data_IF_761565759821
#
_entry.id   IF_761565759821
#
_cell.length_a   1.000
_cell.length_b   1.000
_cell.length_c   1.000
_cell.angle_alpha   90.00
_cell.angle_beta   90.00
_cell.angle_gamma   90.00
#
_symmetry.space_group_name_H-M   'P 1'
#
loop_
_entity.id
_entity.type
_entity.pdbx_description
1 polymer ?
#
# COMPACT_ATOMS: atom_id res chain seq x y z
N UNK A 1 25.61 -15.44 17.15
CA UNK A 1 24.79 -16.35 16.93
C UNK A 1 23.28 -15.38 16.74
N UNK A 2 22.56 -16.06 16.22
CA UNK A 2 21.03 -15.35 15.63
C UNK A 2 19.97 -15.93 17.09
N UNK A 3 20.45 -16.94 17.76
CA UNK A 3 18.78 -17.06 18.46
C UNK A 3 18.52 -15.97 19.25
N UNK A 4 16.84 -16.01 19.01
CA UNK A 4 16.14 -14.82 19.15
C UNK A 4 16.01 -15.18 21.06
N UNK A 5 16.37 -14.52 21.41
CA UNK A 5 16.48 -13.95 23.40
C UNK A 5 15.26 -13.69 23.99
N UNK A 6 14.90 -12.40 23.12
CA UNK A 6 13.58 -12.01 23.61
C UNK A 6 12.75 -11.58 22.56
N UNK A 7 11.38 -11.29 22.91
CA UNK A 7 10.48 -11.12 22.20
C UNK A 7 9.67 -9.90 22.82
N UNK A 8 9.29 -8.63 22.35
CA UNK A 8 8.38 -7.42 23.57
C UNK A 8 7.96 -6.77 22.16
N UNK A 9 6.30 -6.66 22.79
CA UNK A 9 5.36 -6.20 21.93
C UNK A 9 5.01 -4.97 22.53
N UNK A 10 4.80 -4.03 22.55
CA UNK A 10 3.23 -2.97 22.67
C UNK A 10 2.62 -1.98 22.28
N UNK A 11 1.60 -1.64 23.11
CA UNK A 11 1.08 -0.90 21.94
C UNK A 11 1.19 0.91 21.78
N UNK A 12 1.64 1.24 20.58
CA UNK A 12 1.65 2.66 20.08
C UNK A 12 0.38 3.20 19.24
N UNK A 13 0.62 5.27 19.19
CA UNK A 13 -0.51 5.18 18.52
C UNK A 13 -0.02 5.27 16.58
N UNK A 14 -0.83 5.20 15.54
CA UNK A 14 -0.80 5.45 14.42
C UNK A 14 -1.24 7.00 13.67
N UNK A 15 -1.17 7.09 12.63
CA UNK A 15 -1.29 7.92 12.18
C UNK A 15 -2.53 9.23 12.56
N UNK A 16 -3.42 8.45 12.77
CA UNK A 16 -4.94 8.82 12.88
C UNK A 16 -4.78 8.91 14.58
N UNK A 17 -4.35 8.22 15.29
CA UNK A 17 -4.42 8.04 16.74
C UNK A 17 -5.14 7.44 17.46
N UNK A 18 -5.08 5.71 16.38
CA UNK A 18 -5.83 4.92 16.94
C UNK A 18 -4.29 3.82 17.25
N UNK A 19 -4.57 3.71 18.44
CA UNK A 19 -3.22 1.81 18.60
C UNK A 19 -2.81 1.32 17.83
N UNK A 20 -2.56 0.95 17.27
CA UNK A 20 -1.34 -0.22 17.00
C UNK A 20 -0.18 -1.36 16.93
N UNK A 21 0.19 -1.94 17.00
CA UNK A 21 0.97 -3.05 17.75
C UNK A 21 2.16 -2.72 17.32
N UNK A 22 3.70 -2.32 17.93
CA UNK A 22 5.02 -2.58 18.01
C UNK A 22 5.91 -3.61 18.68
N UNK A 23 6.54 -4.49 17.72
CA UNK A 23 7.48 -5.55 18.50
C UNK A 23 8.61 -5.07 18.24
N UNK A 24 9.54 -5.47 19.21
CA UNK A 24 10.86 -5.62 19.25
C UNK A 24 11.32 -6.96 18.95
N UNK A 25 12.63 -7.53 18.78
CA UNK A 25 13.06 -8.72 19.01
C UNK A 25 14.53 -8.72 19.16
N UNK A 26 14.60 -9.22 19.84
CA UNK A 26 16.72 -9.23 20.79
C UNK A 26 17.07 -10.63 20.63
N UNK A 27 18.35 -10.71 19.64
CA UNK A 27 18.76 -11.64 19.66
C UNK A 27 20.49 -11.92 20.90
N UNK A 28 21.22 -13.65 20.56
CA UNK A 28 22.15 -13.05 21.58
C UNK A 28 23.13 -12.93 20.97
N UNK A 29 23.06 -12.39 19.94
CA UNK A 29 24.88 -11.62 19.15
C UNK A 29 24.54 -10.20 19.90
N UNK A 30 22.89 -10.20 20.20
CA UNK A 30 22.95 -8.32 20.88
C UNK A 30 22.38 -7.48 19.71
N UNK A 31 21.76 -7.92 18.55
CA UNK A 31 21.20 -7.34 17.26
C UNK A 31 19.68 -7.01 17.87
N UNK A 32 19.27 -6.03 17.44
CA UNK A 32 18.11 -5.65 17.92
C UNK A 32 16.91 -5.26 16.46
N UNK A 33 16.00 -5.76 16.09
CA UNK A 33 14.92 -5.03 15.36
C UNK A 33 13.91 -4.99 15.58
N UNK A 34 13.12 -4.14 14.88
CA UNK A 34 11.80 -3.04 15.28
C UNK A 34 11.18 -3.33 14.44
N UNK A 35 9.39 -3.27 14.48
CA UNK A 35 8.59 -3.09 13.56
C UNK A 35 7.22 -2.61 13.97
N UNK A 36 6.63 -1.88 13.38
CA UNK A 36 5.23 -1.17 14.09
C UNK A 36 4.25 -1.31 12.77
N UNK A 37 3.43 -1.82 12.79
CA UNK A 37 1.93 -2.48 12.00
C UNK A 37 0.88 -1.50 11.72
N UNK A 38 0.81 -1.46 10.40
CA UNK A 38 -0.16 -0.25 9.99
C UNK A 38 -1.54 -1.31 9.93
N UNK A 39 -2.23 -0.27 9.61
CA UNK A 39 -4.08 -0.27 9.84
C UNK A 39 -4.87 0.00 8.70
N UNK A 40 -5.73 -0.47 8.43
CA UNK A 40 -6.42 -0.17 7.50
C UNK A 40 -7.67 0.38 8.10
N UNK A 41 -8.19 1.68 7.35
CA UNK A 41 -9.27 1.73 7.23
C UNK A 41 -10.65 1.43 6.76
N UNK A 42 -10.59 1.57 5.42
CA UNK A 42 -11.97 0.18 4.71
C UNK A 42 -10.74 -1.08 4.84
N UNK A 43 -11.10 -1.99 4.61
CA UNK A 43 -11.36 -3.63 4.59
C UNK A 43 -11.88 -3.96 3.76
N UNK A 44 -10.70 -5.34 2.69
CA UNK A 44 -10.95 -5.88 2.02
C UNK A 44 -12.09 -7.30 3.05
N UNK A 45 -12.88 -7.98 2.22
CA UNK A 45 -13.99 -8.92 3.55
C UNK A 45 -13.00 -9.84 3.75
N UNK A 46 -11.73 -10.28 2.60
CA UNK A 46 -11.10 -11.87 2.97
C UNK A 46 -10.10 -11.25 3.65
N UNK A 47 -9.22 -9.54 4.15
CA UNK A 47 -8.40 -9.30 4.43
C UNK A 47 -7.80 -10.72 6.11
N UNK A 48 -6.88 -10.40 6.19
CA UNK A 48 -6.15 -11.26 7.62
C UNK A 48 -6.92 -10.48 8.50
N UNK A 49 -7.17 -11.19 9.98
CA UNK A 49 -8.29 -10.43 10.99
C UNK A 49 -7.36 -9.44 11.88
N UNK A 50 -7.03 -8.62 11.75
CA UNK A 50 -6.63 -6.88 12.70
C UNK A 50 -7.15 -7.63 14.01
N UNK A 51 -6.43 -7.80 15.01
CA UNK A 51 -6.98 -8.25 16.99
C UNK A 51 -6.79 -6.98 17.21
N UNK A 52 -8.32 -6.72 17.56
CA UNK A 52 -8.78 -5.40 18.38
C UNK A 52 -9.68 -5.77 19.84
N UNK A 53 -9.63 -4.68 20.67
CA UNK A 53 -10.17 -5.45 22.00
C UNK A 53 -11.37 -5.50 22.06
N UNK A 54 -11.89 -4.23 21.72
CA UNK A 54 -13.30 -4.40 21.48
C UNK A 54 -14.14 -3.49 23.01
N UNK A 55 -13.36 -3.17 23.84
CA UNK A 55 -13.56 -2.66 25.16
C UNK A 55 -13.31 -1.57 24.59
N UNK A 56 -14.96 -0.99 24.22
CA UNK A 56 -15.65 0.52 24.19
C UNK A 56 -15.18 1.69 25.64
N UNK A 57 -14.25 1.40 26.59
CA UNK A 57 -14.46 2.13 27.24
C UNK A 57 -13.03 2.70 27.31
N UNK A 58 -12.19 1.92 26.41
CA UNK A 58 -10.75 2.27 25.85
C UNK A 58 -10.26 2.42 24.32
N UNK A 59 -10.32 3.56 24.07
CA UNK A 59 -10.01 3.56 22.56
C UNK A 59 -11.02 3.26 21.86
N UNK A 60 -11.95 4.01 22.66
CA UNK A 60 -13.48 3.44 21.80
C UNK A 60 -13.61 1.88 20.94
N UNK A 61 -12.91 0.55 21.80
CA UNK A 61 -13.25 -0.02 21.25
C UNK A 61 -11.54 -0.88 19.93
N UNK A 62 -11.03 -0.03 19.82
CA UNK A 62 -9.95 -0.32 18.64
C UNK A 62 -8.60 -0.02 19.67
N UNK A 63 -8.36 -0.24 21.65
CA UNK A 63 -7.21 -0.69 21.97
C UNK A 63 -6.44 -2.58 21.09
N UNK A 64 -5.47 -2.58 21.40
CA UNK A 64 -4.61 -3.89 20.97
C UNK A 64 -4.25 -4.79 22.02
N UNK A 65 -4.50 -4.68 22.85
CA UNK A 65 -3.67 -5.34 24.11
C UNK A 65 -3.64 -6.46 24.28
N UNK A 66 -4.94 -7.07 23.30
CA UNK A 66 -4.78 -8.54 23.64
C UNK A 66 -3.56 -9.40 22.61
N UNK A 67 -3.45 -8.29 21.90
CA UNK A 67 -2.78 -8.53 20.30
C UNK A 67 -1.12 -8.90 20.87
N UNK A 68 -1.09 -7.58 21.82
CA UNK A 68 0.26 -7.19 22.49
C UNK A 68 0.12 -8.31 23.27
N UNK A 69 -0.73 -8.79 24.30
CA UNK A 69 -0.72 -9.91 25.90
C UNK A 69 -0.57 -11.63 24.23
N UNK A 70 -0.62 -11.40 23.19
CA UNK A 70 -0.22 -12.84 22.45
C UNK A 70 0.90 -12.62 22.22
N UNK A 71 1.58 -11.99 21.64
CA UNK A 71 2.99 -11.48 21.63
C UNK A 71 3.93 -11.98 22.88
N UNK A 72 3.47 -11.09 23.36
CA UNK A 72 4.58 -11.08 25.00
C UNK A 72 4.28 -12.34 25.77
N UNK A 73 3.02 -13.39 25.55
CA UNK A 73 3.53 -14.40 25.98
C UNK A 73 3.26 -16.38 25.67
N UNK A 74 2.29 -16.19 23.74
CA UNK A 74 1.96 -17.36 23.25
C UNK A 74 3.31 -17.25 22.16
N UNK A 75 3.06 -15.97 21.60
CA UNK A 75 4.26 -16.17 19.88
C UNK A 75 5.81 -16.46 20.44
N UNK A 76 5.92 -15.46 22.02
CA UNK A 76 7.64 -15.32 22.43
C UNK A 76 7.89 -16.45 23.10
N UNK A 77 6.62 -17.56 23.73
CA UNK A 77 7.28 -19.09 24.02
C UNK A 77 7.59 -19.70 22.84
N UNK A 78 6.65 -19.66 22.24
CA UNK A 78 6.88 -20.49 20.78
C UNK A 78 7.85 -20.45 20.10
N UNK A 79 9.00 -19.23 20.28
CA UNK A 79 9.85 -18.48 19.24
C UNK A 79 11.21 -18.15 20.20
N UNK A 80 11.29 -17.96 21.30
CA UNK A 80 12.61 -18.16 22.30
C UNK A 80 13.79 -19.28 21.76
N UNK A 81 14.19 -19.03 21.37
CA UNK A 81 15.47 -20.23 21.12
C UNK A 81 15.76 -20.47 19.59
N UNK A 82 14.61 -20.05 18.90
CA UNK A 82 14.55 -20.33 17.28
C UNK A 82 15.92 -19.07 16.65
N UNK A 83 16.54 -19.55 15.81
CA UNK A 83 17.02 -18.98 14.50
C UNK A 83 16.72 -17.83 13.84
N UNK A 84 16.94 -16.56 14.05
CA UNK A 84 15.91 -15.40 13.16
C UNK A 84 16.30 -15.36 11.79
N UNK A 85 17.66 -16.28 11.17
CA UNK A 85 17.78 -16.38 10.02
C UNK A 85 16.74 -17.36 9.05
N UNK A 86 16.04 -18.24 9.79
CA UNK A 86 15.08 -19.19 9.40
C UNK A 86 13.74 -18.08 9.49
N UNK A 87 13.42 -17.16 8.74
CA UNK A 87 12.36 -16.27 8.39
C UNK A 87 10.67 -17.36 8.38
N UNK A 88 11.44 -17.96 7.30
CA UNK A 88 9.99 -19.05 6.67
C UNK A 88 9.48 -20.03 7.56
N UNK A 89 10.59 -20.13 8.41
CA UNK A 89 10.11 -21.66 9.91
C UNK A 89 9.55 -20.91 10.52
N UNK A 90 10.25 -19.60 11.09
CA UNK A 90 9.48 -18.63 12.01
C UNK A 90 7.65 -18.21 11.59
N UNK A 91 7.52 -17.63 10.45
CA UNK A 91 6.68 -17.32 10.35
C UNK A 91 5.72 -18.35 10.01
N UNK A 92 5.87 -19.53 9.40
CA UNK A 92 4.75 -20.92 9.60
C UNK A 92 4.74 -21.47 11.31
N UNK A 93 5.84 -21.44 12.03
CA UNK A 93 5.51 -21.47 13.26
C UNK A 93 4.20 -20.55 14.06
N UNK A 94 4.30 -19.07 13.58
CA UNK A 94 3.31 -18.36 14.25
C UNK A 94 1.89 -18.94 13.54
N UNK A 95 2.05 -19.19 12.34
CA UNK A 95 0.79 -19.46 11.53
C UNK A 95 -0.17 -20.50 11.76
N UNK A 96 0.87 -21.61 12.18
CA UNK A 96 0.30 -22.68 12.46
C UNK A 96 -0.22 -22.60 14.43
N UNK A 97 0.67 -22.27 15.15
CA UNK A 97 0.19 -21.51 16.01
C UNK A 97 -1.35 -20.98 16.40
N UNK A 98 -1.48 -20.05 15.44
CA UNK A 98 -2.80 -19.12 15.13
C UNK A 98 -3.88 -20.38 14.74
N UNK A 99 -3.63 -21.59 13.52
CA UNK A 99 -4.54 -22.12 13.33
C UNK A 99 -5.52 -22.08 12.46
N UNK A 100 -6.27 -20.66 12.41
CA UNK A 100 -7.28 -19.91 11.91
C UNK A 100 -6.95 -19.39 10.07
N UNK A 101 -7.70 -19.77 9.10
CA UNK A 101 -7.02 -19.15 7.82
C UNK A 101 -6.83 -17.64 7.61
N UNK A 102 -7.23 -16.72 8.78
CA UNK A 102 -7.10 -15.65 8.66
C UNK A 102 -6.70 -15.00 9.67
N UNK A 103 -5.85 -15.47 10.64
CA UNK A 103 -5.19 -15.45 11.77
C UNK A 103 -5.76 -15.01 13.02
N UNK A 104 -7.08 -15.26 13.19
CA UNK A 104 -8.34 -14.83 13.89
C UNK A 104 -8.12 -15.34 15.44
N UNK A 105 -6.93 -15.81 16.25
CA UNK A 105 -6.85 -16.45 17.28
C UNK A 105 -5.90 -15.56 18.03
N UNK A 106 -4.68 -15.19 17.34
CA UNK A 106 -3.39 -14.94 17.93
C UNK A 106 -3.52 -12.88 17.45
N UNK A 107 -4.11 -12.68 16.04
CA UNK A 107 -4.32 -11.52 15.55
C UNK A 107 -2.94 -11.56 14.59
N UNK A 108 -3.54 -10.77 13.01
CA UNK A 108 -2.86 -10.89 11.93
C UNK A 108 -1.55 -9.43 12.35
N UNK A 109 -2.14 -8.33 12.92
CA UNK A 109 -1.27 -7.65 13.56
C UNK A 109 -0.10 -8.13 14.53
N UNK A 110 -0.48 -9.41 15.51
CA UNK A 110 0.47 -9.60 16.31
C UNK A 110 1.53 -10.61 15.87
N UNK A 111 1.16 -11.08 14.82
CA UNK A 111 2.11 -12.07 13.85
C UNK A 111 3.15 -10.99 13.13
N UNK A 112 2.32 -10.51 12.19
CA UNK A 112 3.06 -9.13 11.16
C UNK A 112 4.02 -8.45 12.19
N UNK A 113 3.94 -7.98 13.16
CA UNK A 113 4.22 -7.62 14.00
C UNK A 113 5.78 -7.78 14.14
N UNK A 114 6.08 -9.48 15.01
CA UNK A 114 7.02 -9.88 14.84
C UNK A 114 8.06 -10.58 14.00
N UNK A 115 6.75 -11.13 12.82
CA UNK A 115 7.70 -11.57 11.80
C UNK A 115 8.55 -10.54 11.06
N UNK A 116 7.98 -8.81 10.84
CA UNK A 116 8.96 -7.47 10.26
C UNK A 116 10.07 -7.24 11.74
N UNK A 117 9.62 -7.42 12.58
CA UNK A 117 11.04 -7.37 13.42
C UNK A 117 11.71 -8.13 13.92
N UNK A 118 11.53 -9.34 13.31
CA UNK A 118 12.53 -10.72 13.71
C UNK A 118 13.94 -9.95 11.81
N UNK A 119 12.92 -9.86 10.72
CA UNK A 119 13.65 -9.64 9.89
C UNK A 119 14.99 -8.46 10.26
N UNK A 120 14.55 -7.67 10.88
CA UNK A 120 14.85 -6.43 11.02
C UNK A 120 16.24 -7.05 12.10
N UNK A 121 15.70 -7.78 12.67
CA UNK A 121 17.52 -8.05 13.70
C UNK A 121 18.07 -9.14 13.03
N UNK A 122 17.46 -10.13 12.09
CA UNK A 122 18.09 -10.68 11.10
C UNK A 122 19.20 -10.35 10.62
N UNK A 123 18.80 -8.84 9.53
CA UNK A 123 19.35 -7.62 9.14
C UNK A 123 20.46 -7.30 10.09
N UNK A 124 20.53 -6.65 11.03
CA UNK A 124 21.18 -6.10 11.91
C UNK A 124 22.68 -7.04 12.33
N UNK A 125 21.84 -8.25 12.56
CA UNK A 125 22.86 -9.54 13.52
C UNK A 125 23.79 -9.37 11.68
N UNK A 126 23.48 -9.57 10.38
CA UNK A 126 24.44 -9.63 9.92
C UNK A 126 25.35 -8.38 9.47
N UNK A 127 24.97 -7.12 9.83
CA UNK A 127 25.48 -6.31 9.35
C UNK A 127 25.04 -5.47 7.71
N UNK A 128 23.69 -5.72 7.30
CA UNK A 128 23.34 -5.58 6.38
C UNK A 128 21.98 -4.88 6.21
N UNK A 129 21.47 -3.67 5.82
CA UNK A 129 20.68 -2.90 5.15
C UNK A 129 19.22 -4.08 5.26
N UNK A 130 18.13 -3.74 5.48
CA UNK A 130 17.14 -4.56 5.38
C UNK A 130 16.58 -4.99 3.91
N UNK A 131 16.73 -4.07 2.99
CA UNK A 131 16.43 -4.01 1.47
C UNK A 131 17.58 -5.56 0.71
N UNK A 132 18.91 -5.56 1.35
CA UNK A 132 19.92 -6.59 0.70
C UNK A 132 19.22 -7.39 1.34
N UNK A 133 18.86 -8.18 2.81
CA UNK A 133 18.97 -9.06 3.72
C UNK A 133 17.82 -9.91 2.75
N UNK A 134 17.01 -9.11 2.62
CA UNK A 134 15.52 -9.51 2.30
C UNK A 134 15.48 -9.84 0.62
N UNK A 135 16.67 -8.84 -0.10
CA UNK A 135 16.37 -9.54 -2.03
C UNK A 135 17.80 -9.70 -2.11
N UNK A 136 18.73 -9.85 -1.10
CA UNK A 136 20.10 -9.70 -1.53
C UNK A 136 20.95 -9.28 -2.89
N UNK A 137 22.07 -9.67 -3.47
CA UNK A 137 22.49 -8.74 -4.25
C UNK A 137 21.71 -8.01 -5.48
N UNK A 138 21.09 -8.99 -6.06
CA UNK A 138 20.22 -7.98 -7.00
C UNK A 138 19.40 -6.93 -6.91
N UNK A 139 19.12 -6.74 -5.62
CA UNK A 139 18.15 -5.49 -5.07
C UNK A 139 18.84 -4.19 -5.30
N UNK A 140 18.17 -3.64 -6.42
CA UNK A 140 18.40 -2.41 -6.77
C UNK A 140 17.45 -1.71 -7.40
N UNK A 141 16.35 -1.97 -7.72
CA UNK A 141 15.01 -0.98 -8.38
C UNK A 141 14.36 -0.12 -7.20
N UNK A 142 14.40 1.14 -7.67
CA UNK A 142 14.50 1.75 -6.82
C UNK A 142 12.61 1.86 -7.54
N UNK A 143 11.39 1.79 -6.57
CA UNK A 143 10.23 2.18 -7.15
C UNK A 143 10.05 3.59 -7.99
N UNK A 144 9.13 3.32 -8.92
CA UNK A 144 8.18 5.01 -8.96
C UNK A 144 7.34 4.94 -7.82
N UNK A 145 7.43 6.47 -7.52
CA UNK A 145 6.21 6.76 -6.25
C UNK A 145 4.60 6.76 -7.03
N UNK A 146 3.96 6.35 -6.99
CA UNK A 146 2.36 6.35 -6.86
C UNK A 146 2.20 7.14 -5.56
N UNK A 147 1.92 8.64 -5.87
CA UNK A 147 1.97 10.03 -4.86
C UNK A 147 0.25 10.41 -4.82
N UNK A 148 -0.59 9.91 -4.21
CA UNK A 148 -1.93 10.34 -3.78
C UNK A 148 -2.34 11.80 -3.61
N UNK A 149 -2.43 12.88 -4.30
CA UNK A 149 -1.80 13.99 -4.50
C UNK A 149 -3.94 15.22 -3.73
N UNK A 150 -4.32 14.22 -4.22
CA UNK A 150 -6.26 14.71 -4.56
C UNK A 150 -6.88 13.48 -3.74
N UNK A 151 -7.39 13.69 -2.77
CA UNK A 151 -8.57 12.98 -2.35
C UNK A 151 -10.30 13.13 -2.56
N UNK A 152 -10.97 12.34 -2.91
CA UNK A 152 -12.31 12.29 -2.87
C UNK A 152 -13.12 10.74 -1.66
N UNK A 153 -13.97 10.38 -2.81
CA UNK A 153 -14.76 9.29 -2.36
C UNK A 153 -14.35 9.18 -0.38
N UNK A 154 -14.69 8.08 0.24
CA UNK A 154 -14.16 8.05 1.29
C UNK A 154 -13.66 8.71 2.26
N UNK A 155 -12.71 9.38 1.21
CA UNK A 155 -11.50 9.95 2.43
C UNK A 155 -11.63 11.74 2.17
N UNK A 156 -12.90 11.92 1.68
CA UNK A 156 -13.23 14.02 1.26
C UNK A 156 -14.62 13.78 1.77
N UNK A 157 -15.01 14.73 2.25
CA UNK A 157 -16.47 15.05 1.99
C UNK A 157 -17.09 15.69 0.76
N UNK A 158 -16.25 15.83 -0.11
CA UNK A 158 -16.32 16.64 -1.80
C UNK A 158 -17.16 15.94 -2.52
N UNK A 159 -18.06 16.46 -3.28
CA UNK A 159 -18.57 15.59 -4.21
C UNK A 159 -18.08 14.69 -5.58
N UNK A 160 -17.03 14.18 -5.12
CA UNK A 160 -16.34 13.11 -5.71
C UNK A 160 -16.25 11.64 -5.41
N UNK A 161 -16.85 10.86 -6.31
CA UNK A 161 -17.04 9.36 -5.77
C UNK A 161 -15.45 8.58 -5.97
N UNK A 162 -14.66 9.00 -6.53
CA UNK A 162 -13.20 8.44 -6.77
C UNK A 162 -12.66 8.61 -5.58
N UNK A 163 -11.91 7.69 -5.28
CA UNK A 163 -11.36 7.67 -3.52
C UNK A 163 -10.25 8.54 -3.92
N UNK A 164 -8.66 8.43 -4.65
CA UNK A 164 -7.49 8.61 -5.34
C UNK A 164 -7.33 9.52 -6.05
N UNK A 165 -6.86 10.00 -6.63
CA UNK A 165 -6.49 10.77 -7.34
C UNK A 165 -4.38 11.27 -7.01
N UNK A 166 -3.79 9.92 -8.11
CA UNK A 166 -2.16 10.51 -7.81
C UNK A 166 -1.12 10.19 -9.22
N UNK A 167 -0.44 11.15 -8.78
CA UNK A 167 0.84 11.50 -9.92
C UNK A 167 1.27 10.30 -9.55
N UNK A 168 2.54 9.70 -10.99
CA UNK A 168 3.53 9.15 -11.41
C UNK A 168 4.57 9.70 -12.02
N UNK A 169 5.95 9.83 -11.32
CA UNK A 169 7.37 10.61 -12.01
C UNK A 169 7.85 9.89 -12.63
N UNK A 170 7.19 9.15 -13.69
CA UNK A 170 7.66 7.95 -14.58
C UNK A 170 8.98 8.58 -15.65
N UNK A 171 8.53 9.89 -15.75
CA UNK A 171 10.16 10.47 -17.03
C UNK A 171 11.22 11.00 -15.83
N UNK A 172 11.10 10.31 -14.54
CA UNK A 172 12.11 11.09 -14.16
C UNK A 172 13.58 9.99 -14.19
N UNK A 173 14.81 10.81 -13.92
CA UNK A 173 16.32 9.90 -14.25
C UNK A 173 16.46 8.79 -12.92
N UNK A 174 16.01 9.47 -11.84
CA UNK A 174 16.24 8.83 -10.57
C UNK A 174 14.97 8.70 -9.57
N UNK A 175 15.25 8.29 -8.19
CA UNK A 175 13.86 8.26 -7.10
C UNK A 175 14.03 9.48 -7.02
N UNK A 176 15.38 10.08 -6.62
CA UNK A 176 15.59 11.41 -6.17
C UNK A 176 15.10 12.30 -7.19
N UNK A 177 15.29 12.25 -8.20
CA UNK A 177 14.56 13.23 -9.45
C UNK A 177 13.49 12.97 -9.40
N UNK A 178 12.65 11.97 -9.32
CA UNK A 178 11.00 11.56 -9.11
C UNK A 178 10.22 12.07 -7.77
N UNK A 179 11.13 12.26 -6.67
CA UNK A 179 10.69 12.96 -5.13
C UNK A 179 10.53 14.03 -5.41
N UNK A 180 11.21 14.83 -5.93
CA UNK A 180 11.62 16.62 -6.16
C UNK A 180 10.43 16.47 -7.26
N UNK A 181 10.25 16.00 -8.38
CA UNK A 181 9.46 16.59 -9.32
C UNK A 181 7.88 16.65 -8.92
N UNK A 182 7.56 15.33 -7.87
CA UNK A 182 6.48 14.86 -7.00
C UNK A 182 6.17 16.15 -5.93
N UNK A 183 7.52 16.52 -5.38
CA UNK A 183 7.09 17.60 -4.43
C UNK A 183 6.91 19.10 -5.03
N UNK A 184 7.29 19.36 -6.02
CA UNK A 184 7.00 20.47 -7.31
C UNK A 184 5.72 20.82 -7.61
N UNK A 185 5.17 19.40 -8.27
CA UNK A 185 3.75 19.41 -8.36
C UNK A 185 2.88 19.50 -7.04
N UNK A 186 3.48 18.82 -6.17
CA UNK A 186 2.22 19.16 -5.03
C UNK A 186 2.11 20.11 -4.46
N UNK A 187 3.58 21.00 -4.18
CA UNK A 187 3.40 22.90 -4.14
C UNK A 187 2.87 23.53 -4.94
N UNK A 188 2.88 23.10 -6.58
CA UNK A 188 2.21 24.02 -7.47
C UNK A 188 0.52 23.63 -7.47
N UNK A 189 -0.08 22.30 -7.11
CA UNK A 189 -0.82 22.25 -7.05
C UNK A 189 -1.97 23.08 -6.04
N UNK A 190 -1.14 23.01 -4.37
CA UNK A 190 -1.75 24.22 -3.47
C UNK A 190 -1.74 25.73 -3.56
N UNK A 191 -0.70 25.74 -5.03
CA UNK A 191 -0.84 27.08 -6.01
C UNK A 191 -2.22 27.26 -6.40
N UNK A 192 -2.69 26.03 -7.01
CA UNK A 192 -4.05 26.34 -8.27
C UNK A 192 -4.81 26.18 -7.48
N UNK A 193 -5.12 25.43 -6.08
CA UNK A 193 -6.24 24.92 -5.21
C UNK A 193 -6.81 26.50 -4.54
N UNK A 194 -5.42 27.20 -4.22
CA UNK A 194 -5.72 28.83 -3.31
C UNK A 194 -6.15 29.58 -4.61
N UNK A 195 -5.65 29.55 -5.43
CA UNK A 195 -6.46 30.65 -6.65
C UNK A 195 -7.73 30.41 -6.89
N UNK A 196 -8.18 29.17 -7.12
CA UNK A 196 -9.03 28.54 -7.19
C UNK A 196 -10.30 28.68 -5.90
N UNK A 197 -9.87 29.49 -5.14
CA UNK A 197 -10.39 29.46 -3.21
C UNK A 197 -10.89 28.07 -2.51
N UNK A 198 -9.76 27.11 -3.13
CA UNK A 198 -10.77 25.71 -2.70
C UNK A 198 -9.87 25.59 -1.69
N UNK A 199 -10.03 24.41 -0.79
CA UNK A 199 -9.19 24.33 0.86
C UNK A 199 -8.01 23.74 0.37
N UNK A 200 -6.88 23.99 1.06
CA UNK A 200 -5.75 22.96 1.25
C UNK A 200 -5.69 22.26 2.19
N UNK A 201 -6.57 21.65 3.21
CA UNK A 201 -6.60 20.54 4.05
C UNK A 201 -6.11 19.17 3.70
N UNK A 202 -5.33 18.58 3.81
CA UNK A 202 -5.14 17.28 3.28
C UNK A 202 -5.70 16.44 4.31
N UNK A 203 -5.79 15.12 3.66
CA UNK A 203 -6.72 13.93 4.33
C UNK A 203 -5.70 13.47 5.08
N UNK A 204 -6.16 11.85 5.32
CA UNK A 204 -5.16 10.98 6.53
C UNK A 204 -4.01 10.85 5.92
N UNK A 205 -4.26 10.60 4.37
CA UNK A 205 -2.81 10.25 3.19
C UNK A 205 -1.73 11.13 3.04
N UNK A 206 -2.35 12.63 3.41
CA UNK A 206 -1.15 13.53 2.92
C UNK A 206 -2.02 14.32 1.74
N UNK A 207 -2.73 13.95 0.62
CA UNK A 207 -3.35 14.03 -0.03
C UNK A 207 -4.22 15.65 0.14
N UNK A 208 -4.63 16.49 -0.84
CA UNK A 208 -5.79 17.88 -0.77
C UNK A 208 -7.01 16.91 -1.22
N UNK A 209 -7.75 17.78 0.05
CA UNK A 209 -9.45 16.64 0.58
C UNK A 209 -10.29 18.29 -0.15
N UNK A 210 -10.37 18.73 -1.25
CA UNK A 210 -10.89 20.30 -1.98
C UNK A 210 -12.15 19.39 -2.06
N UNK A 211 -13.67 20.74 -1.76
CA UNK A 211 -14.81 20.81 -2.48
C UNK A 211 -14.89 20.64 -3.79
N UNK A 212 -14.06 20.31 -5.01
CA UNK A 212 -14.45 19.97 -6.13
C UNK A 212 -15.19 19.50 -6.86
N UNK A 213 -16.17 19.92 -8.04
CA UNK A 213 -17.06 20.23 -8.78
C UNK A 213 -17.19 18.56 -9.20
N UNK A 214 -16.91 17.65 -9.72
CA UNK A 214 -17.42 16.31 -10.19
C UNK A 214 -16.25 15.54 -10.34
N UNK A 215 -16.02 14.13 -10.54
CA UNK A 215 -15.00 13.49 -10.25
C UNK A 215 -14.17 13.62 -11.89
N UNK A 216 -14.40 14.70 -12.93
CA UNK A 216 -13.59 15.31 -13.81
C UNK A 216 -12.37 15.88 -13.11
N UNK A 217 -13.32 16.89 -12.46
CA UNK A 217 -12.09 18.76 -11.82
C UNK A 217 -11.11 18.29 -11.00
N UNK A 218 -10.77 17.27 -10.43
CA UNK A 218 -9.47 16.98 -10.25
C UNK A 218 -8.49 16.46 -11.01
N UNK A 219 -8.43 16.19 -12.21
CA UNK A 219 -8.13 16.07 -13.11
C UNK A 219 -7.48 17.36 -13.89
N UNK A 220 -8.25 18.29 -14.13
CA UNK A 220 -7.66 19.51 -14.36
C UNK A 220 -7.07 20.66 -13.61
N UNK A 221 -7.10 20.35 -12.29
CA UNK A 221 -6.36 21.04 -11.21
C UNK A 221 -5.42 20.42 -11.31
N UNK A 222 -5.30 19.35 -11.43
CA UNK A 222 -3.36 18.28 -11.49
C UNK A 222 -2.60 18.90 -12.99
N UNK A 223 -3.44 18.42 -13.81
CA UNK A 223 -2.60 18.99 -15.16
C UNK A 223 -2.43 20.16 -15.20
N UNK A 224 -2.68 21.51 -14.70
CA UNK A 224 -2.78 22.58 -14.31
C UNK A 224 -1.47 22.67 -13.56
N UNK A 225 -1.31 21.93 -12.52
CA UNK A 225 -0.28 22.45 -11.42
C UNK A 225 1.06 21.33 -12.20
N UNK A 226 1.10 20.22 -12.78
CA UNK A 226 1.83 19.56 -13.97
C UNK A 226 2.29 20.64 -14.46
N UNK A 227 1.43 21.08 -15.28
CA UNK A 227 2.28 22.52 -16.05
C UNK A 227 2.94 23.69 -15.49
N UNK A 228 2.32 23.99 -14.44
CA UNK A 228 2.77 25.41 -14.03
C UNK A 228 4.13 24.73 -13.16
N UNK A 229 4.36 23.40 -12.49
CA UNK A 229 5.50 22.72 -12.41
C UNK A 229 6.32 22.71 -13.39
N UNK A 230 6.33 22.88 -14.21
CA UNK A 230 7.20 23.33 -15.74
C UNK A 230 7.11 21.76 -16.04
N UNK A 231 6.59 20.79 -16.01
CA UNK A 231 6.75 19.43 -16.34
C UNK A 231 5.48 19.01 -17.56
N UNK A 232 5.62 17.96 -18.41
CA UNK A 232 4.78 17.51 -19.08
C UNK A 232 4.01 16.31 -19.27
N UNK A 233 2.55 16.18 -19.12
CA UNK A 233 1.69 15.57 -18.17
C UNK A 233 1.67 14.22 -19.77
N UNK A 234 1.59 13.12 -19.32
CA UNK A 234 1.73 12.18 -20.54
C UNK A 234 3.19 11.40 -20.80
N UNK A 235 4.19 12.76 -20.36
CA UNK A 235 5.39 12.07 -20.62
C UNK A 235 6.95 12.18 -19.41
N UNK A 236 6.43 13.50 -18.95
CA UNK A 236 7.25 13.35 -17.27
C UNK A 236 6.55 13.00 -16.34
N UNK A 237 5.06 13.25 -15.87
CA UNK A 237 4.23 12.99 -15.06
C UNK A 237 3.31 12.16 -15.51
N UNK A 238 2.88 11.08 -14.78
CA UNK A 238 1.07 10.50 -15.65
C UNK A 238 0.49 10.43 -13.80
N UNK A 239 -0.98 9.95 -14.35
CA UNK A 239 -2.23 9.34 -13.54
C UNK A 239 -2.24 8.52 -13.45
N UNK A 240 -2.04 8.08 -12.07
CA UNK A 240 -2.82 6.97 -11.05
C UNK A 240 -4.18 7.33 -10.59
N UNK A 241 -5.10 6.16 -10.23
CA UNK A 241 -6.30 6.39 -9.85
C UNK A 241 -6.83 5.27 -8.90
N UNK A 242 -7.23 5.29 -7.69
CA UNK A 242 -7.63 4.34 -6.73
C UNK A 242 -9.10 5.01 -6.92
N UNK A 243 -10.28 4.41 -7.42
CA UNK A 243 -11.47 4.36 -7.45
C UNK A 243 -12.18 3.95 -6.21
N UNK A 244 -11.76 3.00 -4.96
CA UNK A 244 -12.36 2.05 -4.98
C UNK A 244 -13.25 1.60 -4.92
N UNK A 245 -13.86 1.15 -5.83
CA UNK A 245 -15.46 0.68 -6.86
C UNK A 245 -16.44 0.11 -5.55
N UNK A 246 -15.53 -1.31 -5.00
CA UNK A 246 -16.97 -1.00 -4.16
C UNK A 246 -17.33 -0.68 -2.81
N UNK A 247 -16.92 0.98 -2.22
CA UNK A 247 -17.73 2.00 -2.07
C UNK A 247 -18.69 2.60 -2.14
N UNK A 248 -19.24 2.39 -3.96
CA UNK A 248 -20.34 2.81 -5.08
C UNK A 248 -20.88 1.64 -5.76
N UNK A 249 -20.56 0.59 -5.30
CA UNK A 249 -21.10 -0.84 -5.96
C UNK A 249 -22.45 -1.22 -5.13
N UNK A 250 -23.86 -1.12 -5.55
CA UNK A 250 -24.71 -1.70 -4.99
C UNK A 250 -25.07 -3.14 -5.43
N UNK A 251 -24.51 -4.26 -4.48
CA UNK A 251 -25.20 -5.39 -4.68
C UNK A 251 -26.18 -6.26 -4.89
N UNK A 252 -27.61 -5.03 -4.78
CA UNK A 252 -28.99 -5.47 -4.48
C UNK A 252 -29.28 -5.37 -6.66
N UNK A 253 -28.72 -4.51 -7.02
CA UNK A 253 -29.00 -3.72 -8.28
C UNK A 253 -27.87 -4.66 -9.18
N UNK A 254 -26.79 -4.61 -8.78
CA UNK A 254 -25.41 -4.87 -9.40
C UNK A 254 -25.37 -3.64 -10.21
N UNK A 255 -25.33 -2.46 -9.96
CA UNK A 255 -24.83 -0.88 -10.66
C UNK A 255 -23.89 -0.34 -9.23
N UNK A 256 -23.17 0.06 -10.18
CA UNK A 256 -22.12 1.41 -9.56
C UNK A 256 -23.08 2.91 -9.42
N UNK A 257 -22.76 3.17 -8.61
CA UNK A 257 -23.73 4.25 -8.29
C UNK A 257 -23.21 5.66 -7.76
N UNK A 258 -22.70 6.87 -8.52
CA UNK A 258 -22.06 8.18 -7.92
C UNK A 258 -22.57 8.69 -7.22
N UNK A 259 -23.09 8.26 -5.85
CA UNK A 259 -23.85 9.12 -5.06
C UNK A 259 -23.36 10.67 -4.76
N UNK A 260 -22.28 10.68 -4.72
CA UNK A 260 -21.51 11.74 -4.28
C UNK A 260 -21.76 13.32 -5.18
N UNK A 261 -21.14 12.72 -6.89
CA UNK A 261 -21.26 13.80 -7.90
C UNK A 261 -22.64 13.51 -8.84
N UNK A 262 -23.06 13.04 -9.13
CA UNK A 262 -23.93 13.01 -10.70
C UNK A 262 -25.62 11.97 -10.12
N UNK A 263 -25.35 11.55 -9.24
CA UNK A 263 -26.69 10.24 -9.17
C UNK A 263 -26.35 9.19 -10.07
N UNK A 264 -25.37 9.54 -11.36
CA UNK A 264 -25.57 8.23 -12.46
C UNK A 264 -25.35 6.87 -11.77
N UNK A 265 -26.34 5.90 -12.45
CA UNK A 265 -26.00 4.61 -12.51
C UNK A 265 -25.51 3.90 -13.42
N UNK A 266 -24.41 2.96 -13.25
CA UNK A 266 -23.83 1.93 -14.49
C UNK A 266 -23.73 0.53 -13.90
N UNK A 267 -24.22 0.12 -14.83
CA UNK A 267 -23.37 -1.68 -14.98
C UNK A 267 -22.05 -1.66 -15.04
N UNK A 268 -21.29 -2.64 -14.91
CA UNK A 268 -19.56 -3.28 -14.72
C UNK A 268 -19.47 -3.06 -16.49
N UNK A 269 -20.47 -2.77 -17.44
CA UNK A 269 -19.63 -2.79 -18.81
C UNK A 269 -19.77 -0.98 -19.03
N UNK A 270 -20.71 -0.27 -18.83
CA UNK A 270 -20.85 0.85 -19.09
C UNK A 270 -19.88 1.87 -17.79
N UNK A 271 -18.96 0.82 -16.56
CA UNK A 271 -18.29 1.44 -16.30
C UNK A 271 -16.82 1.52 -16.91
N UNK A 272 -16.75 -0.15 -17.41
CA UNK A 272 -15.28 -0.01 -18.38
C UNK A 272 -15.33 0.81 -19.28
N UNK A 273 -15.98 0.94 -20.06
CA UNK A 273 -16.62 1.91 -21.23
C UNK A 273 -15.99 3.50 -20.53
N UNK A 274 -16.68 3.66 -19.43
CA UNK A 274 -16.58 5.23 -18.39
C UNK A 274 -14.63 5.52 -18.08
N UNK A 275 -14.17 4.23 -17.45
CA UNK A 275 -12.30 3.96 -17.57
C UNK A 275 -11.98 4.14 -19.12
N UNK A 276 -11.93 3.70 -20.10
CA UNK A 276 -11.60 3.48 -21.47
C UNK A 276 -11.90 5.01 -22.22
N UNK A 277 -13.32 5.95 -21.50
CA UNK A 277 -12.84 7.17 -22.33
C UNK A 277 -12.07 7.97 -21.26
N UNK A 278 -11.96 8.25 -20.00
CA UNK A 278 -11.14 8.88 -19.19
C UNK A 278 -9.68 8.55 -19.49
N UNK A 279 -9.09 7.07 -19.67
CA UNK A 279 -8.04 6.51 -20.24
C UNK A 279 -7.64 7.17 -21.66
N UNK A 280 -8.61 7.54 -22.60
CA UNK A 280 -7.96 8.27 -23.86
C UNK A 280 -8.03 9.87 -23.76
N UNK A 281 -8.85 10.70 -22.71
CA UNK A 281 -8.57 11.82 -22.16
C UNK A 281 -7.79 12.51 -21.49
N UNK A 282 -7.26 11.65 -20.84
CA UNK A 282 -6.26 12.07 -19.69
C UNK A 282 -4.69 10.92 -19.60
N UNK A 283 -3.78 11.65 -18.88
CA UNK A 283 -2.58 10.48 -19.33
C UNK A 283 -2.69 9.59 -17.95
N UNK A 284 -3.78 8.69 -17.71
CA UNK A 284 -4.25 7.51 -16.59
C UNK A 284 -3.13 6.22 -16.99
N UNK A 285 -2.36 5.78 -16.15
CA UNK A 285 -1.75 4.34 -16.62
C UNK A 285 -1.66 3.42 -15.80
N UNK A 286 -2.83 3.86 -15.12
CA UNK A 286 -3.14 3.12 -13.79
C UNK A 286 -4.32 2.72 -13.10
N UNK A 287 -5.02 2.14 -12.58
CA UNK A 287 -6.49 2.12 -12.25
C UNK A 287 -6.33 1.09 -11.30
N UNK A 288 -6.18 1.43 -9.81
CA UNK A 288 -6.50 0.06 -8.56
C UNK A 288 -8.15 0.45 -8.57
N UNK A 289 -8.74 -1.03 -8.08
CA UNK A 289 -10.03 -1.43 -7.78
C UNK A 289 -10.78 -0.69 -8.69
N UNK A 290 -11.00 -0.67 -9.97
CA UNK A 290 -11.75 0.26 -11.18
C UNK A 290 -12.77 -0.79 -11.03
N UNK A 291 -13.58 -1.63 -10.72
CA UNK A 291 -14.69 -2.59 -10.34
C UNK A 291 -14.70 -2.70 -8.49
N UNK A 292 -15.66 -3.26 -8.35
CA UNK A 292 -15.82 -4.13 -6.81
C UNK A 292 -15.08 -5.41 -6.75
N UNK A 293 -14.88 -5.58 -5.59
CA UNK A 293 -14.01 -6.63 -5.24
C UNK A 293 -14.72 -8.37 -5.46
N UNK A 294 -16.28 -8.29 -5.32
CA UNK A 294 -17.00 -9.32 -6.02
C UNK A 294 -17.57 -9.54 -7.17
N UNK A 295 -17.16 -8.47 -8.28
CA UNK A 295 -17.12 -8.58 -9.67
C UNK A 295 -16.29 -8.82 -10.83
N UNK A 296 -16.24 -10.02 -10.37
CA UNK A 296 -15.40 -10.91 -11.08
C UNK A 296 -15.33 -10.94 -12.55
N UNK A 297 -16.56 -11.22 -12.78
CA UNK A 297 -17.24 -11.01 -14.61
C UNK A 297 -16.92 -9.31 -15.32
N UNK A 298 -16.95 -8.80 -14.21
CA UNK A 298 -16.57 -7.44 -14.24
C UNK A 298 -15.06 -6.93 -15.11
N UNK A 299 -14.41 -7.37 -14.07
CA UNK A 299 -12.80 -7.35 -13.72
C UNK A 299 -12.65 -7.88 -15.10
N UNK A 300 -12.76 -10.06 -15.75
CA UNK A 300 -12.36 -10.11 -16.46
C UNK A 300 -12.84 -8.63 -17.97
N UNK A 301 -14.15 -8.44 -18.05
CA UNK A 301 -14.44 -7.49 -19.26
C UNK A 301 -13.53 -6.07 -19.25
N UNK A 302 -13.14 -5.51 -18.03
CA UNK A 302 -12.45 -4.05 -17.62
C UNK A 302 -10.73 -4.81 -18.05
N UNK A 303 -10.39 -6.20 -17.87
CA UNK A 303 -8.94 -6.69 -18.18
C UNK A 303 -9.04 -6.87 -19.88
N UNK A 304 -9.71 -7.39 -20.83
CA UNK A 304 -9.91 -7.42 -21.70
C UNK A 304 -9.69 -6.52 -22.71
N UNK A 305 -10.77 -5.32 -22.30
CA UNK A 305 -10.72 -4.20 -22.71
C UNK A 305 -9.60 -3.33 -22.73
N UNK A 306 -9.15 -2.95 -21.77
CA UNK A 306 -7.68 -2.15 -20.94
C UNK A 306 -6.57 -2.47 -20.63
N UNK A 307 -6.75 -3.75 -20.36
CA UNK A 307 -5.37 -4.51 -19.86
C UNK A 307 -3.72 -4.82 -20.24
N UNK A 308 -3.99 -4.56 -21.79
CA UNK A 308 -2.90 -3.97 -23.00
C UNK A 308 -2.35 -2.36 -22.70
N UNK A 309 -2.91 -1.81 -22.34
CA UNK A 309 -3.36 -0.52 -22.26
C UNK A 309 -2.72 -0.12 -20.61
N UNK A 310 -3.75 -0.27 -19.63
CA UNK A 310 -3.58 0.45 -18.80
C UNK A 310 -2.79 -0.81 -17.54
N UNK A 311 -2.55 -0.37 -16.47
CA UNK A 311 -1.89 -1.28 -15.20
C UNK A 311 -3.32 -1.14 -14.46
N UNK A 312 -3.79 -2.65 -14.09
CA UNK A 312 -5.15 -2.90 -13.30
C UNK A 312 -4.75 -3.67 -12.16
N UNK A 313 -4.73 -2.67 -11.24
CA UNK A 313 -4.44 -2.94 -9.91
C UNK A 313 -5.65 -3.52 -9.01
N UNK A 314 -5.18 -5.18 -8.41
CA UNK A 314 -6.59 -5.17 -7.65
C UNK A 314 -5.88 -5.47 -5.99
N UNK A 315 -6.71 -4.50 -5.33
CA UNK A 315 -6.76 -4.15 -3.53
C UNK A 315 -6.83 -5.41 -3.12
N UNK A 316 -8.57 -4.94 -3.24
CA UNK A 316 -9.34 -5.17 -2.36
C UNK A 316 -9.82 -6.81 -3.00
N UNK A 317 -9.87 -7.14 -4.41
CA UNK A 317 -9.61 -8.03 -5.23
C UNK A 317 -8.73 -9.35 -5.08
N UNK A 318 -8.21 -9.30 -4.47
CA UNK A 318 -6.40 -10.21 -3.97
C UNK A 318 -6.11 -9.82 -2.77
N UNK A 319 -6.73 -8.99 -1.83
CA UNK A 319 -5.86 -8.74 -0.29
C UNK A 319 -4.75 -9.20 -0.14
N UNK A 320 -3.69 -9.32 -0.83
CA UNK A 320 -2.21 -10.20 -0.84
C UNK A 320 -2.28 -11.10 -0.58
N UNK A 321 -3.55 -12.02 -1.23
CA UNK A 321 -3.15 -13.54 -0.45
C UNK A 321 -3.53 -14.25 -2.02
N UNK A 322 -2.30 -14.84 -2.14
CA UNK A 322 -2.09 -16.09 -3.06
C UNK A 322 -2.76 -17.17 -3.75
N UNK A 323 -3.98 -17.26 -2.81
CA UNK A 323 -5.65 -17.85 -3.22
C UNK A 323 -5.56 -16.94 -4.38
N UNK A 324 -6.24 -15.90 -4.07
CA UNK A 324 -7.22 -14.57 -4.78
C UNK A 324 -6.60 -14.38 -6.03
N UNK A 325 -4.90 -13.71 -6.20
CA UNK A 325 -3.99 -13.62 -6.95
C UNK A 325 -3.80 -15.49 -7.96
N UNK A 326 -4.01 -16.30 -7.39
CA UNK A 326 -3.80 -17.30 -8.04
C UNK A 326 -5.05 -17.51 -9.37
N UNK A 327 -6.63 -16.97 -8.46
CA UNK A 327 -7.81 -17.04 -9.35
C UNK A 327 -7.73 -16.06 -10.63
N UNK A 328 -7.06 -14.87 -10.05
CA UNK A 328 -7.00 -13.79 -10.95
C UNK A 328 -6.14 -14.16 -12.28
N UNK A 329 -4.94 -14.69 -12.17
CA UNK A 329 -3.92 -15.68 -13.18
C UNK A 329 -4.70 -16.44 -13.79
N UNK A 330 -5.11 -17.26 -13.36
CA UNK A 330 -5.99 -18.40 -14.29
C UNK A 330 -7.34 -18.17 -14.54
N UNK A 331 -7.93 -17.02 -14.59
CA UNK A 331 -8.89 -16.30 -15.27
C UNK A 331 -8.65 -15.08 -15.96
N UNK A 332 -7.11 -15.01 -16.14
CA UNK A 332 -6.87 -13.65 -16.78
C UNK A 332 -7.76 -11.98 -16.29
N UNK A 333 -7.41 -12.33 -15.23
CA UNK A 333 -8.23 -10.67 -14.72
C UNK A 333 -7.39 -10.13 -13.50
N UNK A 334 -7.19 -8.77 -14.14
CA UNK A 334 -6.21 -7.85 -13.23
C UNK A 334 -5.05 -7.69 -14.42
N UNK A 335 -3.61 -7.41 -14.31
CA UNK A 335 -2.60 -7.27 -14.22
C UNK A 335 -1.46 -7.05 -13.54
N UNK A 336 -2.32 -6.71 -12.22
CA UNK A 336 -1.06 -5.93 -11.21
C UNK A 336 -1.66 -6.32 -9.69
N UNK A 337 -0.91 -6.66 -8.42
CA UNK A 337 -1.27 -6.97 -7.01
C UNK A 337 -0.92 -5.35 -6.83
N UNK A 338 -1.66 -5.03 -5.79
CA UNK A 338 -1.32 -3.86 -4.57
C UNK A 338 -1.28 -5.25 -3.75
N UNK A 339 0.31 -5.06 -3.08
CA UNK A 339 0.71 -5.63 -1.54
C UNK A 339 0.67 -4.53 -0.19
N UNK A 340 -0.28 -5.38 0.51
CA UNK A 340 -0.51 -4.46 1.97
C UNK A 340 0.27 -5.40 2.63
N UNK A 341 1.59 -5.61 3.52
CA UNK A 341 1.89 -6.60 4.32
C UNK A 341 0.99 -7.21 5.70
N UNK A 342 -0.19 -5.87 6.29
CA UNK A 342 -1.04 -6.58 6.92
C UNK A 342 -2.37 -7.34 6.24
N UNK A 343 -2.73 -7.44 5.20
CA UNK A 343 -3.64 -7.71 4.70
C UNK A 343 -3.70 -9.63 4.61
N UNK A 344 -2.16 -9.78 4.71
CA UNK A 344 -1.58 -11.04 5.13
C UNK A 344 -1.38 -11.82 6.24
N UNK A 345 -0.40 -10.81 6.79
CA UNK A 345 -0.26 -11.07 7.94
C UNK A 345 1.22 -11.33 8.07
N UNK A 346 1.60 -11.74 7.41
CA UNK A 346 3.36 -12.13 7.55
C UNK A 346 4.03 -11.51 6.56
N UNK A 347 5.84 -11.76 6.96
CA UNK A 347 6.37 -11.71 5.90
C UNK A 347 6.77 -12.36 4.58
N UNK A 348 6.65 -13.70 4.90
CA UNK A 348 6.79 -14.95 4.15
C UNK A 348 5.78 -14.92 3.28
N UNK A 349 4.91 -14.57 3.73
CA UNK A 349 3.46 -14.96 2.57
C UNK A 349 3.31 -13.66 1.94
N UNK A 350 3.41 -12.29 2.28
CA UNK A 350 3.96 -11.41 1.60
C UNK A 350 4.61 -11.53 0.04
N UNK A 351 5.80 -11.97 0.80
CA UNK A 351 6.73 -12.41 -0.22
C UNK A 351 6.41 -13.32 -1.21
N UNK A 352 5.91 -14.31 -1.05
CA UNK A 352 5.23 -15.56 -1.63
C UNK A 352 4.19 -15.01 -3.05
N UNK A 353 3.36 -14.14 -2.11
CA UNK A 353 2.56 -13.10 -3.16
C UNK A 353 3.19 -12.42 -4.59
N UNK A 354 4.13 -11.75 -4.30
CA UNK A 354 4.75 -10.84 -4.65
C UNK A 354 5.62 -11.71 -6.46
N UNK A 355 6.26 -12.91 -5.56
CA UNK A 355 6.88 -13.96 -6.21
C UNK A 355 5.91 -14.66 -7.48
N UNK A 356 4.76 -14.98 -7.03
CA UNK A 356 3.65 -15.55 -7.58
C UNK A 356 3.11 -13.74 -8.88
N UNK A 357 2.87 -12.93 -8.39
CA UNK A 357 2.27 -12.16 -9.22
C UNK A 357 3.66 -11.92 -10.45
N UNK A 358 4.76 -12.10 -10.08
CA UNK A 358 6.22 -11.56 -10.92
C UNK A 358 5.97 -13.19 -12.28
N UNK A 359 6.07 -14.04 -11.75
CA UNK A 359 5.99 -15.01 -12.44
C UNK A 359 4.89 -15.73 -13.29
N UNK A 360 3.54 -15.03 -13.11
CA UNK A 360 2.48 -14.45 -14.04
C UNK A 360 2.94 -13.31 -14.65
N UNK A 361 3.87 -12.72 -14.54
CA UNK A 361 4.03 -11.37 -15.23
C UNK A 361 2.53 -10.43 -15.32
N UNK A 362 2.30 -10.15 -13.66
CA UNK A 362 1.79 -9.02 -13.08
C UNK A 362 2.74 -7.98 -12.46
N UNK A 363 2.28 -7.21 -12.56
CA UNK A 363 3.30 -6.27 -11.56
C UNK A 363 2.74 -6.19 -9.98
N UNK A 364 3.80 -5.53 -9.49
CA UNK A 364 3.31 -5.43 -8.00
C UNK A 364 3.00 -4.08 -7.42
N UNK A 365 2.58 -3.85 -6.64
CA UNK A 365 2.49 -2.25 -5.86
C UNK A 365 2.83 -2.22 -4.73
N UNK A 366 3.93 -2.12 -4.03
CA UNK A 366 4.21 -2.36 -2.49
C UNK A 366 3.42 -0.88 -2.10
N UNK A 367 2.42 -1.13 -1.26
CA UNK A 367 1.53 -0.25 -0.60
C UNK A 367 1.38 0.15 1.21
N UNK A 368 1.18 1.48 1.60
CA UNK A 368 0.87 1.76 2.65
C UNK A 368 -0.40 1.32 3.11
N UNK A 369 -0.79 1.76 4.05
CA UNK A 369 -2.65 1.60 4.64
C UNK A 369 -2.80 2.63 5.00
N UNK A 370 -4.07 3.38 5.18
CA UNK A 370 -4.60 4.59 5.99
C UNK A 370 -4.05 5.06 7.17
N UNK A 371 -3.81 4.09 8.54
CA UNK A 371 -3.36 4.17 9.65
C UNK A 371 -1.70 4.41 9.61
N UNK A 372 -0.44 4.15 9.43
CA UNK A 372 0.74 4.44 9.27
C UNK A 372 0.99 4.95 10.29
N UNK A 373 2.32 4.33 10.51
CA UNK A 373 3.38 4.81 11.25
C UNK A 373 4.76 5.28 11.03
N UNK A 374 5.55 5.62 11.68
CA UNK A 374 7.23 6.21 11.37
C UNK A 374 7.84 4.78 10.75
N UNK A 375 7.35 3.38 10.93
CA UNK A 375 7.92 2.40 10.45
C UNK A 375 8.17 2.45 8.98
N UNK A 376 9.39 2.14 8.32
CA UNK A 376 9.60 2.25 6.31
C UNK A 376 10.07 0.87 5.96
N UNK A 377 9.07 -0.23 6.51
CA UNK A 377 9.80 -1.54 6.15
C UNK A 377 8.93 -1.67 4.59
N UNK A 378 8.31 -1.18 4.60
CA UNK A 378 7.53 -1.27 2.76
C UNK A 378 8.08 -0.70 2.17
N UNK A 379 9.37 0.49 2.08
CA UNK A 379 10.42 0.97 1.32
C UNK A 379 11.35 0.16 1.38
N UNK A 380 11.84 -1.01 2.26
CA UNK A 380 12.76 -1.60 2.25
C UNK A 380 12.49 -3.35 1.33
N UNK A 381 10.93 -3.72 1.23
CA UNK A 381 10.36 -4.22 0.68
C UNK A 381 10.69 -4.00 -0.76
N UNK A 382 9.80 -2.82 -1.15
CA UNK A 382 9.85 -2.64 -2.40
C UNK A 382 10.86 -2.58 -3.32
N UNK A 383 12.19 -2.50 -2.56
CA UNK A 383 13.61 -2.30 -3.55
C UNK A 383 13.92 -3.94 -3.17
N UNK A 384 13.58 -4.60 -2.11
CA UNK A 384 14.36 -5.76 -1.91
C UNK A 384 13.74 -6.62 -2.72
N UNK A 385 12.24 -6.38 -3.33
CA UNK A 385 11.83 -7.66 -3.89
C UNK A 385 11.60 -6.90 -5.67
N UNK A 386 12.75 -5.60 -5.72
CA UNK A 386 12.38 -4.48 -7.30
C UNK A 386 11.27 -5.03 -7.85
N UNK A 387 9.77 -4.37 -6.58
CA UNK A 387 8.77 -4.59 -7.43
C UNK A 387 8.45 -3.34 -8.43
N UNK A 388 9.69 -2.34 -8.50
CA UNK A 388 9.18 -1.19 -9.56
C UNK A 388 7.80 -0.22 -9.22
N UNK A 389 7.40 -0.56 -8.16
CA UNK A 389 6.10 0.70 -7.78
C UNK A 389 6.14 0.79 -6.10
N UNK A 390 5.68 2.29 -6.03
CA UNK A 390 5.04 1.88 -4.17
C UNK A 390 3.87 3.13 -4.23
N UNK A 391 3.24 2.75 -3.28
CA UNK A 391 2.11 3.50 -2.98
C UNK A 391 1.77 3.61 -1.74
N UNK A 392 2.54 5.16 -0.94
CA UNK A 392 2.84 5.58 0.22
C UNK A 392 2.41 6.13 0.26
N UNK A 393 1.30 7.41 -0.07
CA UNK A 393 0.52 8.45 0.31
C UNK A 393 0.63 9.86 -0.29
N UNK A 394 1.19 10.84 0.04
CA UNK A 394 1.26 12.13 -0.57
C UNK A 394 3.12 12.28 -0.11
N UNK A 395 3.19 13.90 -0.43
CA UNK A 395 4.13 14.40 0.02
C UNK A 395 4.49 15.30 1.22
N UNK A 396 3.45 15.16 2.34
CA UNK A 396 3.38 15.52 3.36
C UNK A 396 3.01 14.68 4.42
N UNK A 397 2.79 14.44 5.60
CA UNK A 397 2.65 14.14 6.81
C UNK A 397 3.82 13.02 6.95
N UNK A 398 4.55 13.09 8.19
CA UNK A 398 5.95 12.19 8.16
C UNK A 398 5.47 10.67 8.41
N UNK A 399 4.76 10.30 8.53
CA UNK A 399 3.93 8.71 8.49
C UNK A 399 4.33 7.99 7.24
N UNK A 400 3.74 9.21 6.06
CA UNK A 400 3.85 9.03 4.50
C UNK A 400 5.72 9.20 4.29
N UNK A 401 6.03 10.49 4.42
CA UNK A 401 7.46 11.08 4.60
C UNK A 401 8.56 10.26 4.30
N UNK A 402 8.78 9.43 5.38
CA UNK A 402 9.64 8.74 6.47
C UNK A 402 9.81 7.19 5.28
N UNK A 403 8.74 6.83 4.57
CA UNK A 403 8.91 5.99 3.60
C UNK A 403 10.31 6.15 2.36
N UNK A 404 9.28 7.60 1.78
CA UNK A 404 9.74 8.03 0.38
C UNK A 404 11.78 8.35 0.78
N UNK A 405 12.02 8.83 2.31
CA UNK A 405 12.94 9.27 2.76
C UNK A 405 14.09 7.85 2.80
N UNK A 406 13.42 6.74 3.57
CA UNK A 406 14.26 5.69 3.26
C UNK A 406 14.61 5.21 1.99
N UNK A 407 13.53 5.64 0.77
CA UNK A 407 14.55 5.21 -0.38
C UNK A 407 15.70 6.25 -1.06
N UNK A 408 15.23 7.08 -0.39
CA UNK A 408 16.32 8.05 -0.72
C UNK A 408 17.94 7.81 -0.35
N UNK A 409 18.04 6.93 1.30
CA UNK A 409 18.97 6.68 1.83
C UNK A 409 19.62 5.25 0.84
N UNK A 410 18.56 4.11 0.49
CA UNK A 410 18.57 3.29 -0.14
C UNK A 410 19.58 3.77 -1.65
N UNK A 411 18.65 4.37 -2.34
CA UNK A 411 19.00 5.21 -3.65
C UNK A 411 20.74 5.59 -3.25
N UNK A 412 21.25 6.06 -2.37
CA UNK A 412 22.51 6.38 -1.75
C UNK A 412 23.25 4.97 -1.45
N UNK A 413 22.98 4.62 -0.63
CA UNK A 413 23.44 3.16 -0.47
C UNK A 413 23.89 2.69 -1.67
N UNK A 414 22.55 2.25 -2.79
CA UNK A 414 23.15 1.28 -4.44
C UNK A 414 24.42 1.73 -4.98
N UNK A 415 24.14 3.70 -4.87
CA UNK A 415 25.16 4.47 -5.60
C UNK A 415 24.89 4.62 -7.07
N UNK A 416 25.84 4.06 -8.23
CA UNK A 416 25.71 3.66 -9.38
C UNK A 416 25.01 2.08 -9.65
N UNK A 417 24.78 1.59 -8.67
CA UNK A 417 24.30 0.48 -9.12
C UNK A 417 22.49 0.37 -9.22
N UNK A 418 22.13 1.89 -8.94
CA UNK A 418 20.74 1.95 -8.34
C UNK A 418 20.28 1.88 -10.12
N UNK A 419 18.68 1.58 -10.15
CA UNK A 419 17.72 2.00 -11.03
C UNK A 419 16.50 2.21 -10.78
N UNK A 420 16.07 3.33 -11.54
CA UNK A 420 14.36 3.88 -11.46
C UNK A 420 13.83 2.91 -11.88
N UNK A 421 12.91 2.53 -11.32
CA UNK A 421 11.82 1.69 -12.12
C UNK A 421 10.68 2.43 -13.66
N UNK A 422 10.72 3.36 -13.44
CA UNK A 422 10.23 4.19 -13.89
C UNK A 422 10.10 4.13 -15.67
N UNK A 423 11.67 3.42 -15.93
CA UNK A 423 11.91 2.57 -17.25
C UNK A 423 11.42 0.97 -17.68
N UNK A 424 10.67 0.54 -16.89
CA UNK A 424 9.55 -0.69 -16.93
C UNK A 424 8.44 -0.50 -17.86
#
# INVERSE_FOLDING_TARGET
MTTITRIQAREILDSRGNPTVEVDVELACGARGRAAVPSGASTGEHEAWELRDGDKSRYLGKGVQKAVANVNTKIAKALIGHDALDQVGLDRTMIALDGTPTKGKLGANAILGVSLANAHAAAEALDQPLFKYLGGPNAKVLPVPMMNIMNGGAHSDAPIDLQEYMIMPKGAESFRDALRMGAEVFHALKGVLKSGKYSTAVGDEGGFAPALKNNEHPFEVILAAIKQAGYKAGKDIFIALDPAASEFYDPATKKYVFKKSDGSKRSAAEMVEYWSDLSKKYPIVSIEDGLAEGDWAGWKLLTEKLGDKLQLVGDDLFVTNTKFLKRGIDTGTANSILVKVNQIGSLTETLDAIEMAKEANYTAVISHRSGETEDTTIADIAVATNAGQIKTGSLCRTDRVCKYNQLLRIEELLGKSAVYGGKL
#
